data_IF_149804002662
#
_entry.id   IF_149804002662
#
_cell.length_a   1.000
_cell.length_b   1.000
_cell.length_c   1.000
_cell.angle_alpha   90.00
_cell.angle_beta   90.00
_cell.angle_gamma   90.00
#
_symmetry.space_group_name_H-M   'P 1'
#
loop_
_entity.id
_entity.type
_entity.pdbx_description
1 polymer ?
#
# COMPACT_ATOMS: atom_id res chain seq x y z
N UNK A 1 4.81 12.76 -19.59
CA UNK A 1 3.61 13.20 -18.36
C UNK A 1 3.70 14.39 -18.02
N UNK A 2 2.29 15.33 -18.09
CA UNK A 2 1.88 16.85 -17.66
C UNK A 2 2.48 16.94 -16.19
N UNK A 3 2.91 17.70 -15.89
CA UNK A 3 3.52 18.40 -14.87
C UNK A 3 1.70 18.50 -13.68
N UNK A 4 1.53 17.46 -12.74
CA UNK A 4 0.08 17.67 -11.78
C UNK A 4 0.52 19.59 -11.52
N UNK A 5 -1.27 20.08 -11.89
CA UNK A 5 -1.28 21.47 -11.58
C UNK A 5 -1.03 21.43 -9.78
N UNK A 6 -0.51 20.63 -9.10
CA UNK A 6 -0.93 21.01 -7.62
C UNK A 6 0.55 21.67 -7.59
N UNK A 7 1.68 20.46 -7.95
CA UNK A 7 2.87 20.89 -8.85
C UNK A 7 3.46 21.81 -8.58
N UNK A 8 2.48 22.53 -9.43
CA UNK A 8 2.91 24.22 -10.07
C UNK A 8 2.94 25.35 -8.71
N UNK A 9 1.38 25.04 -8.09
CA UNK A 9 1.10 25.60 -6.86
C UNK A 9 2.20 26.03 -5.83
N UNK A 10 3.03 24.65 -5.40
CA UNK A 10 3.57 24.35 -4.68
C UNK A 10 5.30 24.85 -5.39
N UNK A 11 5.90 25.20 -6.19
CA UNK A 11 6.65 25.94 -6.83
C UNK A 11 6.58 27.27 -6.90
N UNK A 12 5.38 27.96 -7.11
CA UNK A 12 4.98 29.36 -6.89
C UNK A 12 5.01 29.88 -5.65
N UNK A 13 4.60 28.85 -4.50
CA UNK A 13 4.91 29.12 -3.40
C UNK A 13 5.83 29.18 -2.80
N UNK A 14 6.86 28.53 -2.81
CA UNK A 14 8.35 28.40 -2.51
C UNK A 14 8.95 29.83 -3.10
N UNK A 15 8.42 30.09 -4.82
CA UNK A 15 9.31 31.21 -5.07
C UNK A 15 8.83 32.94 -4.64
N UNK A 16 7.85 32.37 -3.63
CA UNK A 16 6.79 33.66 -2.80
C UNK A 16 7.66 33.45 -1.62
N UNK A 17 8.07 32.22 -1.44
CA UNK A 17 8.79 32.18 0.43
C UNK A 17 7.78 31.72 1.22
N UNK A 18 6.63 31.21 -0.02
CA UNK A 18 5.04 31.48 1.61
C UNK A 18 5.74 29.51 1.83
N UNK A 19 6.03 29.57 3.47
CA UNK A 19 5.95 27.82 4.07
C UNK A 19 4.63 27.26 3.83
N UNK A 20 4.86 26.08 4.30
CA UNK A 20 4.05 24.76 3.76
C UNK A 20 2.83 25.00 4.94
N UNK A 21 3.08 25.62 6.14
CA UNK A 21 2.25 26.22 7.42
C UNK A 21 1.77 27.03 6.93
N UNK A 22 2.19 28.31 6.59
CA UNK A 22 1.53 29.45 6.20
C UNK A 22 0.69 29.18 4.90
N UNK A 23 0.75 28.55 3.77
CA UNK A 23 0.24 27.86 2.95
C UNK A 23 -1.40 27.50 2.89
N UNK A 24 -0.80 26.76 4.59
CA UNK A 24 -2.14 25.62 5.00
C UNK A 24 -3.19 26.73 5.79
N UNK A 25 -2.67 27.90 6.12
CA UNK A 25 -3.14 28.67 7.36
C UNK A 25 -4.21 29.69 6.11
N UNK A 26 -3.44 29.93 5.10
CA UNK A 26 -3.90 31.27 4.11
C UNK A 26 -4.81 30.59 3.63
N UNK A 27 -5.16 29.47 3.01
CA UNK A 27 -5.81 28.42 2.51
C UNK A 27 -7.12 27.93 3.15
N UNK A 28 -7.32 28.12 4.51
CA UNK A 28 -7.93 27.58 5.36
C UNK A 28 -7.52 26.13 5.70
N UNK A 29 -6.89 25.39 5.00
CA UNK A 29 -6.75 24.22 4.95
C UNK A 29 -5.75 23.45 6.15
N UNK A 30 -5.98 21.81 6.31
CA UNK A 30 -4.64 21.23 7.14
C UNK A 30 -3.32 20.90 6.71
N UNK A 31 -2.32 20.91 6.95
CA UNK A 31 -0.65 20.47 6.20
C UNK A 31 -1.31 19.55 5.49
N UNK A 32 -1.78 18.44 6.29
CA UNK A 32 -2.52 16.86 5.02
C UNK A 32 -3.23 17.22 4.01
N UNK A 33 -4.03 17.83 4.08
CA UNK A 33 -5.15 18.79 2.93
C UNK A 33 -4.40 19.27 1.88
N UNK A 34 -3.10 20.24 2.44
CA UNK A 34 -1.94 20.49 1.15
C UNK A 34 -1.42 19.53 0.38
N UNK A 35 -1.19 18.23 1.24
CA UNK A 35 -0.36 17.55 0.29
C UNK A 35 -1.33 16.32 -0.96
N UNK A 36 -2.75 16.60 -1.04
CA UNK A 36 -3.72 16.21 -1.75
C UNK A 36 -3.44 17.73 -2.59
N UNK A 37 -3.38 18.24 -2.66
CA UNK A 37 -4.02 19.79 -3.26
C UNK A 37 -2.62 19.47 -4.16
N UNK A 38 -1.37 19.22 -3.97
CA UNK A 38 -0.18 18.73 -4.63
C UNK A 38 0.03 17.58 -5.28
N UNK A 39 -0.58 16.85 -5.31
CA UNK A 39 -0.86 15.83 -5.93
C UNK A 39 -1.88 15.65 -6.73
N UNK A 40 -2.87 16.71 -7.09
CA UNK A 40 -3.92 17.11 -8.06
C UNK A 40 -3.69 16.99 -9.33
N UNK A 41 -3.51 16.59 -10.23
CA UNK A 41 -3.93 16.90 -11.61
C UNK A 41 -4.34 18.13 -12.41
N UNK A 42 -5.26 18.27 -11.83
CA UNK A 42 -6.70 19.24 -12.03
C UNK A 42 -7.27 19.85 -11.01
N UNK A 43 -7.72 21.34 -11.53
CA UNK A 43 -8.39 22.06 -10.44
C UNK A 43 -9.33 22.82 -11.42
N UNK A 44 -10.76 23.27 -10.85
CA UNK A 44 -11.51 24.12 -10.99
C UNK A 44 -10.84 25.30 -11.40
N UNK A 45 -11.74 26.11 -12.50
CA UNK A 45 -11.12 27.44 -12.50
C UNK A 45 -11.10 28.52 -11.43
N UNK A 46 -12.15 28.39 -11.03
CA UNK A 46 -12.25 29.13 -9.58
C UNK A 46 -11.59 28.75 -8.33
N UNK A 47 -11.13 27.32 -8.57
CA UNK A 47 -10.42 27.05 -7.04
C UNK A 47 -8.61 27.89 -7.55
N UNK A 48 -8.45 27.67 -8.98
CA UNK A 48 -6.89 28.49 -9.31
C UNK A 48 -7.26 30.04 -9.22
N UNK A 49 -8.71 30.43 -9.59
CA UNK A 49 -8.65 32.21 -8.69
C UNK A 49 -8.27 32.20 -7.03
N UNK A 50 -8.80 31.23 -6.49
CA UNK A 50 -8.30 31.24 -4.80
C UNK A 50 -6.81 30.94 -5.07
N UNK A 51 -6.53 30.13 -5.02
CA UNK A 51 -4.77 30.18 -5.39
C UNK A 51 -3.91 30.89 -5.67
N UNK A 52 -4.08 31.63 -6.71
CA UNK A 52 -4.06 33.07 -7.35
C UNK A 52 -3.62 34.22 -6.77
N UNK A 53 -4.86 34.19 -5.61
CA UNK A 53 -4.86 35.66 -4.69
C UNK A 53 -3.92 35.24 -3.37
N UNK A 54 -4.43 33.54 -2.98
CA UNK A 54 -3.01 33.35 -1.63
C UNK A 54 -2.05 33.52 -1.89
N UNK A 55 -1.53 33.05 -3.70
CA UNK A 55 0.10 33.11 -3.71
C UNK A 55 0.49 34.28 -4.20
N UNK A 56 -0.67 35.95 -4.69
CA UNK A 56 -0.58 37.08 -5.02
C UNK A 56 0.30 36.72 -6.90
N UNK A 57 -0.84 35.98 -7.19
CA UNK A 57 -0.07 36.16 -8.58
C UNK A 57 -1.24 36.27 -9.52
N UNK A 58 -1.57 36.09 -10.53
CA UNK A 58 -2.27 36.56 -11.67
C UNK A 58 -2.85 34.60 -11.88
N UNK A 59 -4.19 34.74 -12.67
CA UNK A 59 -4.29 33.09 -12.96
C UNK A 59 -3.60 32.66 -14.15
N UNK A 60 -3.39 33.85 -14.99
CA UNK A 60 -2.57 33.61 -16.50
C UNK A 60 -0.61 32.98 -15.90
N UNK A 61 -0.57 33.91 -14.91
CA UNK A 61 0.66 33.16 -14.21
C UNK A 61 0.90 31.47 -14.20
N UNK A 62 -0.37 30.97 -13.39
CA UNK A 62 -0.38 29.80 -12.97
C UNK A 62 -0.30 28.99 -14.16
N UNK A 63 -1.20 29.20 -15.25
CA UNK A 63 -1.65 28.74 -16.45
C UNK A 63 -0.63 28.60 -17.31
N UNK A 64 0.08 29.60 -17.84
CA UNK A 64 1.49 29.78 -18.55
C UNK A 64 2.78 29.10 -17.64
N UNK A 65 2.62 28.70 -16.25
CA UNK A 65 3.80 27.95 -15.98
C UNK A 65 3.52 26.42 -15.92
N UNK A 66 1.92 26.18 -15.71
CA UNK A 66 1.53 25.15 -16.23
C UNK A 66 1.88 23.94 -17.71
N UNK A 67 1.50 25.24 -18.24
CA UNK A 67 1.75 25.17 -19.61
C UNK A 67 3.51 24.70 -20.44
N UNK A 68 4.26 25.86 -20.02
CA UNK A 68 5.52 26.14 -19.94
C UNK A 68 6.58 25.42 -19.05
N UNK A 69 5.96 24.41 -18.77
CA UNK A 69 6.56 23.32 -17.44
C UNK A 69 7.25 22.26 -18.10
N UNK A 70 6.83 22.17 -19.04
CA UNK A 70 7.34 20.80 -20.30
C UNK A 70 8.96 21.67 -20.60
N UNK A 71 9.23 22.90 -20.68
CA UNK A 71 10.47 23.13 -20.95
C UNK A 71 11.60 24.47 -20.00
N UNK A 72 11.37 24.37 -19.02
CA UNK A 72 11.62 24.97 -17.95
C UNK A 72 13.09 23.79 -17.69
N UNK A 73 14.30 24.83 -17.65
CA UNK A 73 15.36 24.18 -17.52
C UNK A 73 15.69 24.51 -15.87
N UNK A 74 15.46 23.79 -15.02
CA UNK A 74 15.58 24.28 -13.55
C UNK A 74 16.33 22.99 -13.07
N UNK A 75 17.55 23.38 -12.15
CA UNK A 75 18.31 22.44 -11.34
C UNK A 75 17.50 22.14 -10.17
N UNK A 76 16.19 20.85 -10.46
CA UNK A 76 15.71 20.66 -9.36
C UNK A 76 17.08 20.40 -8.91
N UNK A 77 17.75 20.48 -7.38
CA UNK A 77 18.71 20.26 -6.51
C UNK A 77 19.02 18.96 -6.54
N UNK A 78 19.68 18.70 -7.51
CA UNK A 78 20.14 16.97 -8.18
C UNK A 78 20.47 16.43 -7.09
N UNK A 79 21.10 16.98 -5.91
CA UNK A 79 21.25 16.15 -4.73
C UNK A 79 19.86 15.70 -3.78
N UNK A 80 19.28 16.65 -3.91
CA UNK A 80 18.10 16.28 -2.68
C UNK A 80 16.98 14.72 -3.51
N UNK A 81 16.97 15.15 -5.07
CA UNK A 81 16.27 14.45 -5.78
C UNK A 81 17.09 13.21 -5.54
N UNK A 82 18.77 13.13 -6.08
CA UNK A 82 19.66 11.60 -5.34
C UNK A 82 19.29 11.14 -3.92
N UNK A 83 19.20 12.08 -2.48
CA UNK A 83 18.87 11.95 -1.77
C UNK A 83 17.41 10.98 -1.49
N UNK A 84 16.91 11.58 -2.28
CA UNK A 84 15.25 10.78 -2.16
C UNK A 84 15.35 9.31 -2.75
N UNK A 85 15.93 9.55 -3.77
CA UNK A 85 16.18 8.13 -4.68
C UNK A 85 16.58 7.12 -4.05
N UNK A 86 17.97 7.62 -3.29
CA UNK A 86 18.67 6.50 -2.55
C UNK A 86 18.19 6.00 -1.30
N UNK A 87 16.57 7.04 -0.28
CA UNK A 87 15.87 6.66 0.52
C UNK A 87 15.07 6.12 0.09
N UNK A 88 14.50 5.85 -1.11
CA UNK A 88 13.48 4.71 -1.64
C UNK A 88 14.16 3.49 -2.11
N UNK A 89 15.06 3.56 -2.58
CA UNK A 89 16.18 2.34 -2.86
C UNK A 89 16.37 1.67 -1.53
N UNK A 90 16.47 1.98 -0.33
CA UNK A 90 16.92 1.42 0.81
C UNK A 90 15.68 0.77 1.33
N UNK A 91 14.31 1.83 0.98
CA UNK A 91 12.72 1.02 1.55
C UNK A 91 12.70 -0.10 0.85
N UNK A 92 12.41 -0.29 -0.41
CA UNK A 92 12.59 -1.28 -1.19
C UNK A 92 13.09 -2.35 -1.24
N UNK A 93 14.59 -2.14 -0.94
CA UNK A 93 15.03 -3.25 -0.68
C UNK A 93 14.64 -3.58 0.93
N UNK A 94 14.88 -2.84 1.72
CA UNK A 94 14.07 -3.77 3.24
C UNK A 94 12.61 -4.08 2.71
N UNK A 95 11.92 -3.89 2.52
CA UNK A 95 10.75 -4.47 1.71
C UNK A 95 10.98 -5.88 0.97
N UNK A 96 11.78 -5.94 -0.44
CA UNK A 96 12.05 -7.06 -0.63
C UNK A 96 12.46 -8.12 0.20
N UNK A 97 13.24 -7.66 1.08
CA UNK A 97 14.07 -8.83 2.24
C UNK A 97 12.97 -9.09 3.29
N UNK A 98 11.80 -8.12 3.02
CA UNK A 98 10.60 -8.17 4.47
C UNK A 98 9.88 -9.66 3.67
N UNK A 99 9.34 -9.13 2.26
CA UNK A 99 8.91 -9.95 1.88
C UNK A 99 9.44 -11.82 1.41
N UNK A 100 10.79 -11.61 1.23
CA UNK A 100 10.88 -12.71 1.26
C UNK A 100 11.51 -13.25 2.38
N UNK A 101 11.80 -12.93 3.20
CA UNK A 101 11.18 -13.76 4.57
C UNK A 101 10.36 -14.44 5.10
N UNK A 102 9.34 -13.66 4.93
CA UNK A 102 7.95 -13.78 5.39
C UNK A 102 7.57 -15.30 3.76
N UNK A 103 7.66 -15.07 3.23
CA UNK A 103 7.81 -16.19 1.88
C UNK A 103 8.81 -17.36 2.63
N UNK A 104 9.63 -17.51 2.95
CA UNK A 104 10.27 -18.65 3.36
C UNK A 104 10.16 -18.46 4.78
N UNK A 105 9.47 -18.19 5.64
CA UNK A 105 8.36 -18.44 6.81
C UNK A 105 7.20 -19.26 6.23
N UNK A 106 6.34 -18.71 5.55
CA UNK A 106 5.07 -19.52 5.14
C UNK A 106 5.27 -21.16 4.29
N UNK A 107 6.37 -21.01 3.57
CA UNK A 107 6.76 -22.30 3.11
C UNK A 107 7.56 -23.02 4.17
N UNK A 108 7.97 -22.77 5.10
CA UNK A 108 8.00 -23.82 6.50
C UNK A 108 7.23 -24.17 7.12
N UNK A 109 6.19 -23.32 7.56
CA UNK A 109 5.10 -23.50 7.74
C UNK A 109 4.08 -24.88 7.09
N UNK A 110 4.24 -24.35 5.64
CA UNK A 110 3.15 -25.38 4.52
C UNK A 110 4.27 -27.02 4.52
N UNK A 111 5.63 -27.09 4.76
CA UNK A 111 6.62 -27.72 4.67
C UNK A 111 5.81 -28.69 6.67
N UNK A 112 5.63 -28.11 7.36
CA UNK A 112 5.63 -28.89 9.16
C UNK A 112 4.18 -29.15 8.84
N UNK A 113 2.93 -28.69 8.15
CA UNK A 113 1.83 -28.82 7.72
C UNK A 113 1.75 -30.29 7.00
N UNK A 114 2.35 -29.97 5.78
CA UNK A 114 2.47 -31.30 5.17
C UNK A 114 2.67 -32.62 5.68
N UNK A 115 3.79 -32.58 6.49
CA UNK A 115 4.33 -33.66 7.63
C UNK A 115 3.35 -34.25 8.60
N UNK A 116 2.29 -33.03 9.00
CA UNK A 116 1.64 -33.69 10.12
C UNK A 116 -0.15 -34.23 9.24
N UNK A 117 -0.63 -33.57 8.13
CA UNK A 117 -1.15 -34.33 7.25
C UNK A 117 -0.45 -35.59 7.15
N UNK A 118 0.59 -35.85 6.64
CA UNK A 118 1.47 -37.36 6.34
C UNK A 118 0.95 -38.01 7.74
N UNK A 119 1.14 -37.99 8.45
CA UNK A 119 1.17 -38.13 10.03
C UNK A 119 -0.28 -38.64 10.38
N UNK A 120 -1.15 -37.60 9.65
CA UNK A 120 -2.86 -38.25 10.25
C UNK A 120 -3.43 -39.07 9.66
N UNK A 121 -3.07 -39.19 8.00
CA UNK A 121 -3.05 -40.25 6.75
C UNK A 121 -2.81 -41.45 7.57
N UNK A 122 -1.70 -41.64 7.83
CA UNK A 122 -1.22 -42.55 8.65
C UNK A 122 -1.65 -43.51 9.71
N UNK A 123 -2.14 -42.41 10.84
CA UNK A 123 -2.79 -42.99 11.30
C UNK A 123 -4.55 -43.68 11.00
N UNK A 124 -5.29 -42.47 10.30
CA UNK A 124 -6.09 -43.03 9.62
C UNK A 124 -6.05 -44.33 9.13
N UNK A 125 -5.26 -44.73 8.36
CA UNK A 125 -4.74 -45.76 7.33
C UNK A 125 -5.03 -47.19 8.57
N UNK A 126 -4.12 -46.87 9.63
CA UNK A 126 -3.89 -47.63 10.60
C UNK A 126 -5.25 -48.17 11.78
N UNK A 127 -6.40 -46.93 11.33
CA UNK A 127 -7.47 -47.17 11.68
C UNK A 127 -8.60 -48.53 11.21
N UNK A 128 -8.31 -47.97 9.84
CA UNK A 128 -8.59 -48.88 9.12
C UNK A 128 -8.82 -50.51 8.74
N UNK A 129 -8.07 -51.22 9.43
CA UNK A 129 -8.04 -52.28 9.71
C UNK A 129 -9.28 -53.36 10.41
N UNK A 130 -10.02 -52.38 10.99
CA UNK A 130 -11.15 -52.69 12.37
C UNK A 130 -12.37 -53.16 12.10
N UNK A 131 -12.97 -52.78 10.09
CA UNK A 131 -14.04 -52.89 9.90
C UNK A 131 -13.95 -54.21 9.61
N UNK A 132 -13.47 -55.35 9.88
CA UNK A 132 -13.87 -56.61 8.80
C UNK A 132 -15.20 -57.32 10.33
N UNK A 133 -15.99 -56.96 9.34
CA UNK A 133 -17.23 -58.02 10.04
C UNK A 133 -17.45 -59.62 9.78
N UNK A 134 -17.00 -59.94 10.33
CA UNK A 134 -17.45 -61.30 10.61
C UNK A 134 -16.47 -62.04 11.54
N UNK A 135 -16.98 -62.16 13.34
CA UNK A 135 -17.10 -63.25 14.13
C UNK A 135 -17.43 -62.41 15.45
N UNK A 136 -18.80 -61.92 15.63
CA UNK A 136 -19.07 -62.68 17.26
C UNK A 136 -20.71 -62.56 16.98
N UNK A 137 -21.20 -63.69 16.01
CA UNK A 137 -22.29 -64.38 16.32
C UNK A 137 -22.11 -65.67 16.87
N UNK A 138 -22.11 -65.55 18.44
CA UNK A 138 -21.93 -66.16 19.02
C UNK A 138 -21.90 -65.85 20.90
N UNK A 139 -22.92 -65.46 20.94
CA UNK A 139 -23.26 -65.83 22.29
C UNK A 139 -25.02 -65.70 22.85
N UNK A 140 -25.20 -66.46 23.99
CA UNK A 140 -26.47 -66.90 24.16
C UNK A 140 -27.10 -66.12 25.12
N UNK A 141 -26.73 -64.52 25.05
CA UNK A 141 -27.31 -63.77 26.14
C UNK A 141 -27.99 -63.06 25.88
N UNK A 142 -29.04 -62.99 25.05
CA UNK A 142 -29.94 -62.30 23.79
C UNK A 142 -31.12 -62.66 23.78
N UNK A 143 -31.93 -63.89 24.42
CA UNK A 143 -32.98 -64.78 24.49
C UNK A 143 -33.55 -64.53 25.53
N UNK A 144 -33.67 -63.29 26.32
CA UNK A 144 -34.50 -63.05 28.02
C UNK A 144 -35.02 -61.64 27.96
N UNK A 145 -35.51 -61.46 26.44
CA UNK A 145 -36.20 -60.41 26.51
C UNK A 145 -37.25 -59.66 25.45
N UNK A 146 -37.38 -60.94 25.55
CA UNK A 146 -38.92 -61.12 24.36
C UNK A 146 -40.03 -62.20 25.03
N UNK A 147 -40.34 -62.15 25.80
CA UNK A 147 -41.83 -63.15 25.94
C UNK A 147 -42.63 -61.99 27.17
#
# INVERSE_FOLDING_TARGET
METPIGVIIKEIANEKNIKMGQLAELSGRTRQGMYVVFGRSDMKNEEIEEWAGILGVSKDYIFNKWKNNGKSDTSVDSEYLLKHLAALEHQFKAQTEQSKALADQLQSQLAVKDKQIERLMDLLGKLSPASDESKVLSHPALMALVA
#
